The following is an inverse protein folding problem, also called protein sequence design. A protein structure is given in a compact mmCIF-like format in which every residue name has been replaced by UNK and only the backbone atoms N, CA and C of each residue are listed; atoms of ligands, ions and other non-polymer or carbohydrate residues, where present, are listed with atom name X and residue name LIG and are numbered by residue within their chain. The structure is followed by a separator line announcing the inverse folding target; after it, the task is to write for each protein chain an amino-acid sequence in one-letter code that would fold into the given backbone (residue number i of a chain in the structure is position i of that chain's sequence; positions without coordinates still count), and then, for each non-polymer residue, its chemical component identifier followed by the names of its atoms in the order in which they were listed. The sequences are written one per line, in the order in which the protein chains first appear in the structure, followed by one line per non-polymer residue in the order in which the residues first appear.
data_IF_040402537035
#
_entry.id   IF_040402537035
#
_cell.length_a   1.000
_cell.length_b   1.000
_cell.length_c   1.000
_cell.angle_alpha   90.00
_cell.angle_beta   90.00
_cell.angle_gamma   90.00
#
_symmetry.space_group_name_H-M   'P 1'
#
loop_
_entity.id
_entity.type
_entity.pdbx_description
1 polymer ?
#
# COMPACT_ATOMS: atom_id res chain seq x y z
N UNK A 1 -15.22 60.57 -25.42
CA UNK A 1 -16.02 61.68 -23.87
C UNK A 1 -17.05 60.50 -23.04
N UNK A 2 -17.87 59.40 -23.08
CA UNK A 2 -18.21 58.70 -22.18
C UNK A 2 -17.29 57.66 -21.46
N UNK A 3 -16.63 57.41 -22.19
CA UNK A 3 -15.53 56.42 -21.53
C UNK A 3 -15.29 57.15 -20.46
N UNK A 4 -14.37 58.23 -20.24
CA UNK A 4 -13.61 59.11 -19.25
C UNK A 4 -14.01 59.59 -18.11
N UNK A 5 -15.67 60.16 -18.84
CA UNK A 5 -16.36 60.09 -17.58
C UNK A 5 -17.11 58.95 -16.35
N UNK A 6 -16.98 57.78 -17.11
CA UNK A 6 -17.53 56.37 -16.13
C UNK A 6 -15.98 56.07 -15.53
N UNK A 7 -14.79 56.44 -15.66
CA UNK A 7 -13.85 56.23 -14.86
C UNK A 7 -13.40 57.33 -14.35
N UNK A 8 -13.67 58.93 -14.23
CA UNK A 8 -13.84 59.38 -13.37
C UNK A 8 -14.90 59.43 -11.98
N UNK A 9 -16.16 59.09 -12.47
CA UNK A 9 -17.04 58.61 -11.38
C UNK A 9 -16.56 57.83 -11.18
N UNK A 10 -16.20 56.01 -11.42
CA UNK A 10 -15.83 55.14 -11.03
C UNK A 10 -14.44 55.54 -9.65
N UNK A 11 -13.93 56.28 -10.19
CA UNK A 11 -12.02 56.70 -9.43
C UNK A 11 -12.92 57.56 -8.45
N UNK A 12 -13.74 58.08 -8.17
CA UNK A 12 -14.59 59.32 -7.61
C UNK A 12 -14.93 58.71 -6.56
N UNK A 13 -16.17 57.45 -6.45
CA UNK A 13 -16.37 56.58 -6.23
C UNK A 13 -16.22 55.04 -5.40
N UNK A 14 -14.80 54.98 -5.69
CA UNK A 14 -13.38 53.77 -4.97
C UNK A 14 -13.31 54.82 -3.51
N UNK A 15 -13.19 56.36 -4.08
CA UNK A 15 -12.52 57.15 -2.90
C UNK A 15 -13.50 57.51 -1.81
N UNK A 16 -14.62 57.07 -2.00
CA UNK A 16 -15.99 57.15 -0.97
C UNK A 16 -15.93 56.06 -0.14
N UNK A 17 -15.08 55.17 -0.10
CA UNK A 17 -15.02 54.15 1.09
C UNK A 17 -16.29 52.79 0.60
N UNK A 18 -17.37 53.69 0.07
CA UNK A 18 -18.68 52.61 0.09
C UNK A 18 -18.46 51.32 -0.73
N UNK A 19 -17.80 51.83 -2.07
CA UNK A 19 -17.32 50.71 -3.71
C UNK A 19 -16.16 49.95 -2.72
N UNK A 20 -14.70 50.91 -2.29
CA UNK A 20 -13.75 49.62 -1.40
C UNK A 20 -14.56 48.66 -0.68
N UNK A 21 -15.33 48.77 -0.12
CA UNK A 21 -15.89 47.93 1.52
C UNK A 21 -16.70 46.78 0.39
N UNK A 22 -17.31 46.79 -0.32
CA UNK A 22 -17.81 46.07 -1.29
C UNK A 22 -16.70 44.91 -2.04
N UNK A 23 -16.02 45.62 -2.62
CA UNK A 23 -14.39 45.64 -3.36
C UNK A 23 -13.36 44.56 -2.23
N UNK A 24 -13.55 44.83 -1.16
CA UNK A 24 -12.96 44.64 -0.18
C UNK A 24 -13.76 42.73 -0.11
N UNK A 25 -14.71 42.90 0.58
CA UNK A 25 -15.57 41.91 1.27
C UNK A 25 -15.69 41.16 -0.30
N UNK A 26 -15.83 41.46 -1.62
CA UNK A 26 -15.62 40.58 -2.55
C UNK A 26 -14.28 39.65 -3.00
N UNK A 27 -13.13 40.05 -2.99
CA UNK A 27 -12.18 40.29 -2.75
C UNK A 27 -11.85 38.98 -1.48
N UNK A 28 -12.40 39.38 -0.31
CA UNK A 28 -12.26 38.19 0.58
C UNK A 28 -13.03 37.17 0.49
N UNK A 29 -14.19 37.06 -0.23
CA UNK A 29 -15.50 35.91 -0.64
C UNK A 29 -14.44 34.81 -1.39
N UNK A 30 -13.14 35.58 -2.72
CA UNK A 30 -13.03 35.00 -3.63
C UNK A 30 -11.84 34.34 -3.06
N UNK A 31 -11.00 34.89 -2.32
CA UNK A 31 -10.08 34.64 -1.44
C UNK A 31 -10.12 32.77 -0.59
N UNK A 32 -11.71 33.35 0.42
CA UNK A 32 -11.81 32.39 0.89
C UNK A 32 -12.56 30.98 0.33
N UNK A 33 -13.20 30.86 -0.82
CA UNK A 33 -13.69 29.85 -1.92
C UNK A 33 -12.70 29.21 -2.40
N UNK A 34 -11.10 30.35 -3.12
CA UNK A 34 -10.16 29.89 -3.73
C UNK A 34 -9.47 29.22 -2.65
N UNK A 35 -9.11 29.57 -1.31
CA UNK A 35 -8.74 28.51 -0.71
C UNK A 35 -9.09 27.45 0.24
N UNK A 36 -10.46 27.19 0.52
CA UNK A 36 -10.78 26.11 0.36
C UNK A 36 -10.93 24.85 -0.80
N UNK A 37 -11.22 25.47 -1.53
CA UNK A 37 -11.33 24.46 -3.69
C UNK A 37 -9.65 24.25 -3.23
N UNK A 38 -8.04 24.75 -3.15
CA UNK A 38 -7.10 24.18 -3.23
C UNK A 38 -6.85 23.15 -2.13
N UNK A 39 -7.26 23.49 -0.44
CA UNK A 39 -6.70 22.69 0.15
C UNK A 39 -7.69 21.55 0.19
N UNK A 40 -9.23 21.47 -0.44
CA UNK A 40 -10.22 20.44 -0.43
C UNK A 40 -9.22 19.43 -2.02
N UNK A 41 -8.50 19.94 -3.13
CA UNK A 41 -7.97 19.33 -3.95
C UNK A 41 -6.59 18.76 -3.66
N UNK A 42 -5.78 19.27 -2.72
CA UNK A 42 -4.86 18.85 -1.99
C UNK A 42 -5.17 17.77 -1.27
N UNK A 43 -5.88 17.81 -0.14
CA UNK A 43 -6.30 16.79 1.21
C UNK A 43 -6.90 15.62 0.10
N UNK A 44 -7.95 15.52 -1.10
CA UNK A 44 -8.52 14.07 -2.18
C UNK A 44 -6.93 13.64 -2.61
N UNK A 45 -6.09 14.41 -2.99
CA UNK A 45 -4.62 14.18 -4.11
C UNK A 45 -4.20 13.46 -2.38
N UNK A 46 -3.85 13.85 -1.63
CA UNK A 46 -3.36 13.20 -0.52
C UNK A 46 -3.46 12.06 0.19
N UNK A 47 -5.07 11.83 0.35
CA UNK A 47 -6.14 10.82 0.57
C UNK A 47 -6.00 9.62 -0.36
N UNK A 48 -6.33 9.68 -1.65
CA UNK A 48 -6.19 8.91 -2.23
C UNK A 48 -4.66 8.32 -2.27
N UNK A 49 -3.44 9.07 -2.57
CA UNK A 49 -2.50 8.25 -2.49
C UNK A 49 -1.85 7.45 -1.72
N UNK A 50 -2.40 7.76 -0.42
CA UNK A 50 -2.44 6.97 1.00
C UNK A 50 -2.92 5.83 0.86
N UNK A 51 -4.82 6.08 0.10
CA UNK A 51 -5.52 4.84 0.53
C UNK A 51 -4.73 3.70 -0.88
N UNK A 52 -3.99 4.31 -1.59
CA UNK A 52 -3.84 3.67 -3.11
C UNK A 52 -2.73 2.38 -2.32
N UNK A 53 -1.72 3.15 -1.78
CA UNK A 53 -0.25 2.77 -0.77
C UNK A 53 -0.79 1.66 -0.20
N UNK A 54 -1.94 2.03 0.85
CA UNK A 54 -2.22 1.16 2.03
C UNK A 54 -3.11 0.16 1.13
N UNK A 55 -3.81 0.29 0.09
CA UNK A 55 -4.52 -0.89 -0.64
C UNK A 55 -3.42 -2.33 -1.30
N UNK A 56 -2.62 -1.48 -1.55
CA UNK A 56 -1.50 -1.86 -2.32
C UNK A 56 -1.80 -1.96 -3.76
N UNK A 57 -3.05 -1.32 -4.35
CA UNK A 57 -2.95 -1.23 -5.73
C UNK A 57 -4.85 -0.42 -5.87
N UNK A 58 -4.65 -0.04 -6.79
CA UNK A 58 -6.31 0.76 -7.08
C UNK A 58 -7.55 0.10 -7.28
N UNK A 59 -7.29 -1.43 -7.50
CA UNK A 59 -8.63 -2.04 -7.05
C UNK A 59 -7.78 -3.35 -6.35
N UNK A 60 -8.79 -4.36 -5.23
CA UNK A 60 -8.49 -5.42 -5.14
C UNK A 60 -9.84 -6.34 -4.75
N UNK A 61 -9.46 -7.53 -5.68
CA UNK A 61 -10.28 -8.42 -5.59
C UNK A 61 -10.03 -9.75 -4.72
N UNK A 62 -10.92 -9.39 -3.63
CA UNK A 62 -10.73 -10.99 -2.24
C UNK A 62 -11.78 -11.97 -2.86
N UNK A 63 -11.24 -13.15 -2.99
CA UNK A 63 -11.94 -14.52 -2.68
C UNK A 63 -11.61 -15.29 -2.39
N UNK A 64 -12.33 -16.26 -1.36
CA UNK A 64 -11.73 -17.58 -0.69
C UNK A 64 -12.01 -18.49 -1.79
N UNK A 65 -12.22 -18.73 -2.78
CA UNK A 65 -11.81 -20.11 -3.96
C UNK A 65 -11.32 -19.55 -4.94
N UNK A 66 -10.74 -20.76 -5.62
CA UNK A 66 -9.77 -20.26 -6.42
C UNK A 66 -10.31 -19.69 -7.59
N UNK A 67 -11.16 -19.92 -7.78
CA UNK A 67 -12.47 -19.74 -9.17
C UNK A 67 -12.28 -17.68 -9.42
N UNK A 68 -11.51 -16.99 -8.47
CA UNK A 68 -11.23 -15.68 -8.66
C UNK A 68 -10.55 -15.75 -10.15
N UNK A 69 -9.42 -16.80 -10.05
CA UNK A 69 -8.54 -16.41 -11.31
C UNK A 69 -8.86 -16.81 -12.60
N UNK A 70 -9.42 -17.87 -12.74
CA UNK A 70 -10.63 -17.89 -14.12
C UNK A 70 -11.59 -17.02 -14.90
N UNK A 71 -12.28 -16.17 -13.72
CA UNK A 71 -13.24 -15.56 -14.18
C UNK A 71 -12.65 -13.90 -14.38
N UNK A 72 -11.12 -13.52 -13.92
CA UNK A 72 -10.65 -12.63 -14.28
C UNK A 72 -9.83 -12.56 -15.52
N UNK A 73 -9.46 -14.23 -15.39
CA UNK A 73 -8.81 -14.39 -17.15
C UNK A 73 -9.85 -14.15 -18.71
N UNK A 74 -11.13 -14.44 -18.03
CA UNK A 74 -12.11 -14.45 -19.31
C UNK A 74 -12.37 -12.94 -19.49
N UNK A 75 -11.82 -11.92 -18.90
CA UNK A 75 -12.20 -10.52 -19.25
C UNK A 75 -10.64 -9.79 -19.84
N UNK A 76 -11.02 -8.94 -21.19
CA UNK A 76 -9.70 -8.85 -21.82
C UNK A 76 -9.22 -7.44 -21.18
N UNK A 77 -8.20 -7.27 -20.18
CA UNK A 77 -7.53 -6.87 -19.54
C UNK A 77 -6.26 -5.51 -19.93
N UNK A 78 -6.37 -5.44 -21.07
CA UNK A 78 -5.13 -4.88 -22.43
C UNK A 78 -4.81 -3.31 -21.11
N UNK A 79 -3.69 -3.00 -20.87
CA UNK A 79 -2.92 -2.29 -20.49
C UNK A 79 -2.53 -1.91 -18.58
N UNK A 80 -3.78 -3.04 -17.91
CA UNK A 80 -3.93 -3.47 -16.55
C UNK A 80 -2.75 -3.86 -15.80
N UNK A 81 -2.41 -3.75 -14.94
CA UNK A 81 -0.96 -4.33 -14.20
C UNK A 81 -1.70 -5.13 -12.83
N UNK A 82 -1.64 -6.82 -13.20
CA UNK A 82 -2.09 -7.71 -11.98
C UNK A 82 -0.89 -7.66 -11.19
N UNK A 83 -1.36 -8.66 -9.87
CA UNK A 83 -0.51 -9.05 -8.66
C UNK A 83 -1.60 -9.82 -8.03
N UNK A 84 -0.90 -11.08 -7.97
CA UNK A 84 -1.39 -12.17 -7.62
C UNK A 84 -0.72 -12.56 -5.55
N UNK A 85 -1.58 -12.78 -5.12
CA UNK A 85 -1.77 -13.02 -3.69
C UNK A 85 -2.25 -13.84 -2.89
N UNK A 86 -1.62 -14.82 -2.25
CA UNK A 86 -2.39 -15.94 -1.16
C UNK A 86 -2.21 -15.47 0.24
N UNK A 87 -2.95 -14.99 1.18
CA UNK A 87 -3.14 -14.78 2.56
C UNK A 87 -3.22 -16.10 3.41
N UNK A 88 -2.71 -16.80 4.30
CA UNK A 88 -3.34 -17.56 4.95
C UNK A 88 -2.51 -17.46 6.24
N UNK A 89 -3.21 -17.94 7.04
CA UNK A 89 -2.35 -18.51 8.63
C UNK A 89 -1.87 -19.94 8.66
N UNK A 90 -0.44 -19.88 9.08
CA UNK A 90 0.08 -21.02 9.33
C UNK A 90 1.31 -21.05 10.56
N UNK A 91 1.63 -22.20 11.07
CA UNK A 91 2.99 -21.97 11.93
C UNK A 91 4.10 -22.42 11.87
N UNK A 92 4.97 -21.24 12.01
CA UNK A 92 6.45 -21.59 11.40
C UNK A 92 6.67 -22.32 12.54
N UNK A 93 8.27 -23.57 11.94
CA UNK A 93 8.77 -24.12 13.07
C UNK A 93 10.30 -23.70 12.40
N UNK A 94 10.88 -23.66 13.53
CA UNK A 94 12.17 -23.15 13.90
C UNK A 94 12.50 -24.16 14.86
N UNK A 95 13.96 -25.46 14.44
CA UNK A 95 14.21 -25.55 15.55
C UNK A 95 13.21 -26.72 16.78
N UNK A 96 13.25 -26.07 17.87
CA UNK A 96 12.14 -27.15 19.27
C UNK A 96 11.07 -25.76 19.06
N UNK A 97 11.44 -24.51 18.52
CA UNK A 97 10.04 -23.28 19.07
C UNK A 97 9.59 -23.65 17.48
N UNK A 98 7.70 -22.59 17.87
CA UNK A 98 6.83 -22.73 16.70
C UNK A 98 6.23 -21.51 17.43
N UNK A 99 5.79 -21.27 15.89
CA UNK A 99 4.99 -19.70 16.54
C UNK A 99 3.57 -19.93 15.01
N UNK A 100 2.65 -19.08 15.35
CA UNK A 100 1.66 -18.87 14.53
C UNK A 100 1.98 -17.73 13.71
N UNK A 101 2.00 -17.34 12.22
CA UNK A 101 2.22 -16.36 11.37
C UNK A 101 1.01 -16.21 10.17
N UNK A 102 0.81 -15.28 9.68
CA UNK A 102 0.23 -14.64 9.26
C UNK A 102 0.94 -14.80 8.00
N UNK A 103 0.83 -15.82 6.71
CA UNK A 103 1.05 -15.82 5.58
C UNK A 103 0.88 -15.07 4.27
N UNK A 104 1.96 -14.15 3.72
CA UNK A 104 1.52 -13.48 2.52
C UNK A 104 2.47 -14.14 1.39
N UNK A 105 1.67 -15.01 0.17
CA UNK A 105 2.32 -15.76 -0.54
C UNK A 105 1.86 -14.66 -1.91
N UNK A 106 3.11 -14.24 -2.44
CA UNK A 106 3.14 -12.88 -3.34
C UNK A 106 3.71 -13.69 -4.72
N UNK A 107 3.33 -12.68 -5.71
CA UNK A 107 4.54 -13.24 -7.04
C UNK A 107 4.90 -12.23 -7.50
N UNK A 108 5.58 -12.29 -8.64
CA UNK A 108 6.87 -11.27 -9.27
C UNK A 108 6.16 -9.99 -9.40
N UNK A 109 5.04 -9.53 -9.40
CA UNK A 109 4.32 -8.24 -9.73
C UNK A 109 4.34 -7.47 -8.59
N UNK A 110 4.73 -8.62 -7.14
CA UNK A 110 4.25 -7.51 -6.00
C UNK A 110 5.50 -6.68 -5.19
N UNK A 111 5.63 -5.69 -4.68
CA UNK A 111 4.55 -4.64 -4.66
C UNK A 111 4.45 -3.60 -5.90
N UNK A 112 2.67 -3.91 -6.33
CA UNK A 112 2.39 -3.31 -7.35
C UNK A 112 2.20 -1.66 -7.45
N UNK A 113 2.57 -1.20 -5.98
CA UNK A 113 2.52 0.49 -5.52
C UNK A 113 3.14 0.74 -4.16
N UNK A 114 4.16 1.40 -3.87
CA UNK A 114 5.44 1.50 -2.94
C UNK A 114 6.36 0.46 -2.99
N UNK A 115 7.04 0.52 -2.50
CA UNK A 115 8.19 0.05 -2.20
C UNK A 115 8.76 -0.54 -0.55
N UNK A 116 8.84 -1.82 -0.54
CA UNK A 116 9.85 -2.61 0.46
C UNK A 116 10.86 -2.14 1.23
N UNK A 117 10.59 -1.94 2.70
CA UNK A 117 12.14 -1.79 3.58
C UNK A 117 12.49 -3.04 4.11
N UNK A 118 13.36 -3.43 3.83
CA UNK A 118 14.08 -5.16 4.26
C UNK A 118 14.96 -4.65 4.88
N UNK A 119 15.61 -5.41 6.29
CA UNK A 119 17.26 -5.75 7.09
C UNK A 119 17.17 -7.18 6.67
N UNK A 120 19.02 -7.18 6.36
CA UNK A 120 19.13 -8.30 5.98
C UNK A 120 20.84 -8.01 6.66
N UNK A 121 21.61 -9.35 6.66
CA UNK A 121 22.95 -9.30 6.95
C UNK A 121 24.09 -8.04 7.15
N UNK A 122 23.82 -7.54 5.42
CA UNK A 122 24.73 -6.27 4.68
C UNK A 122 23.81 -4.61 5.20
N UNK A 123 22.37 -5.02 5.93
CA UNK A 123 22.13 -3.82 6.30
C UNK A 123 20.31 -3.67 5.89
N UNK A 124 20.14 -2.29 6.17
CA UNK A 124 19.24 -2.29 5.28
C UNK A 124 18.88 -1.74 4.00
N UNK A 125 17.93 -2.22 3.12
CA UNK A 125 17.63 -1.76 1.63
C UNK A 125 16.36 -1.77 1.31
N UNK A 126 16.13 -1.17 -0.11
CA UNK A 126 14.38 -0.63 -0.32
C UNK A 126 14.43 -1.95 -1.52
N UNK A 127 13.28 -2.37 -1.57
CA UNK A 127 13.29 -3.42 -3.07
C UNK A 127 11.97 -3.04 -3.51
N UNK A 128 11.80 -3.42 -4.65
CA UNK A 128 10.67 -3.75 -5.74
C UNK A 128 10.14 -5.31 -5.99
N UNK A 129 11.03 -6.00 -5.52
CA UNK A 129 10.59 -7.69 -5.55
C UNK A 129 10.15 -8.60 -4.39
N UNK A 130 9.65 -9.91 -4.56
CA UNK A 130 9.25 -10.43 -4.12
C UNK A 130 10.49 -11.28 -3.28
N UNK A 131 10.11 -12.39 -2.39
CA UNK A 131 11.26 -12.98 -1.93
C UNK A 131 11.61 -14.41 -2.56
N UNK A 132 13.08 -14.45 -3.34
CA UNK A 132 13.63 -15.61 -3.77
C UNK A 132 13.08 -16.93 -3.64
N UNK A 133 12.77 -17.56 -4.65
CA UNK A 133 12.33 -19.08 -4.49
C UNK A 133 12.87 -19.71 -3.20
N UNK A 134 12.41 -20.72 -2.32
CA UNK A 134 12.64 -21.31 -1.26
C UNK A 134 13.46 -20.19 -0.22
N UNK A 135 13.12 -18.94 -0.16
CA UNK A 135 13.42 -17.56 0.72
C UNK A 135 12.21 -17.20 1.39
N UNK A 136 11.96 -16.42 2.81
CA UNK A 136 11.03 -15.97 3.17
C UNK A 136 11.76 -14.35 3.93
N UNK A 137 10.80 -13.53 4.08
CA UNK A 137 10.80 -12.62 4.71
C UNK A 137 10.04 -12.48 6.19
N UNK A 138 10.48 -12.13 7.06
CA UNK A 138 9.60 -11.83 8.68
C UNK A 138 9.57 -10.66 9.46
N UNK A 139 8.31 -10.64 10.06
CA UNK A 139 8.05 -9.04 10.74
C UNK A 139 9.84 -9.36 11.84
N UNK A 140 9.99 -8.10 12.45
CA UNK A 140 11.19 -8.44 13.46
C UNK A 140 10.52 -9.08 14.79
N UNK A 141 9.19 -9.45 15.13
CA UNK A 141 8.38 -9.60 15.92
C UNK A 141 8.57 -11.29 15.79
N UNK A 142 8.32 -11.82 14.65
CA UNK A 142 8.94 -13.29 14.27
C UNK A 142 10.03 -13.34 14.16
N UNK A 143 11.04 -12.51 13.79
CA UNK A 143 12.06 -13.07 14.22
C UNK A 143 12.77 -13.32 15.72
N UNK A 144 12.23 -12.66 16.72
CA UNK A 144 12.59 -12.37 17.66
C UNK A 144 11.77 -13.54 18.75
N UNK A 145 10.70 -14.15 18.38
CA UNK A 145 10.12 -15.25 18.69
C UNK A 145 10.53 -16.44 18.43
N UNK A 146 11.08 -16.53 17.26
CA UNK A 146 11.86 -18.00 17.16
C UNK A 146 13.28 -17.54 17.21
N UNK A 147 14.11 -16.75 17.76
CA UNK A 147 15.39 -16.50 18.07
C UNK A 147 16.34 -16.39 16.86
N UNK A 148 15.46 -16.48 15.17
CA UNK A 148 16.54 -16.56 14.08
C UNK A 148 17.52 -15.46 13.90
N UNK A 149 18.66 -15.77 13.32
CA UNK A 149 19.21 -15.29 12.81
C UNK A 149 19.27 -15.26 11.30
N UNK A 150 19.58 -14.16 10.19
CA UNK A 150 19.62 -14.07 8.89
C UNK A 150 20.16 -15.56 8.33
N UNK A 151 19.72 -16.32 7.56
CA UNK A 151 20.53 -17.79 6.74
C UNK A 151 19.61 -18.70 7.26
N UNK A 152 19.23 -18.90 8.57
CA UNK A 152 18.70 -19.64 10.07
C UNK A 152 17.66 -20.73 8.71
N UNK A 153 17.28 -22.00 8.79
CA UNK A 153 16.27 -22.57 8.25
C UNK A 153 15.13 -22.60 9.02
N UNK A 154 13.96 -22.61 8.11
CA UNK A 154 12.80 -22.71 8.73
C UNK A 154 11.93 -23.61 8.00
N UNK A 155 10.76 -24.40 8.72
CA UNK A 155 9.69 -24.89 8.17
C UNK A 155 8.39 -24.32 8.44
N UNK A 156 7.46 -24.23 6.95
CA UNK A 156 6.24 -23.86 6.93
C UNK A 156 5.22 -25.34 6.11
N UNK A 157 4.85 -26.08 6.52
CA UNK A 157 4.18 -27.38 5.95
C UNK A 157 5.12 -28.23 6.20
N UNK A 158 4.94 -28.86 4.79
CA UNK A 158 5.77 -29.93 4.22
C UNK A 158 7.36 -29.39 4.07
N UNK A 159 7.79 -28.08 3.53
CA UNK A 159 8.82 -27.77 3.00
C UNK A 159 9.51 -26.59 3.97
N UNK A 160 10.96 -26.54 4.15
CA UNK A 160 11.81 -25.89 4.09
C UNK A 160 12.44 -24.94 3.33
N UNK A 161 12.46 -23.38 4.09
CA UNK A 161 13.03 -22.03 3.66
C UNK A 161 13.97 -21.52 4.08
N UNK A 162 14.48 -20.36 3.77
CA UNK A 162 15.82 -19.76 4.27
C UNK A 162 14.99 -18.74 4.85
N UNK A 163 15.55 -18.17 6.39
CA UNK A 163 14.94 -16.96 6.84
C UNK A 163 15.88 -15.88 5.62
N UNK A 164 15.58 -14.78 5.52
CA UNK A 164 16.70 -14.08 4.39
C UNK A 164 16.14 -12.66 4.98
N UNK A 165 15.32 -12.02 5.14
CA UNK A 165 15.73 -10.56 5.73
C UNK A 165 14.27 -10.61 6.81
N UNK A 166 14.10 -9.67 7.24
CA UNK A 166 13.37 -8.87 8.33
C UNK A 166 12.67 -7.62 7.53
N UNK A 167 11.40 -7.16 8.17
CA UNK A 167 9.97 -6.56 6.94
C UNK A 167 10.03 -5.21 8.10
N UNK A 168 10.32 -4.31 7.61
CA UNK A 168 10.79 -3.36 8.53
C UNK A 168 10.00 -2.13 7.91
N UNK A 169 9.34 -2.37 6.72
CA UNK A 169 7.91 -1.41 6.43
C UNK A 169 7.49 -2.26 4.54
N UNK A 170 6.01 -2.79 4.87
CA UNK A 170 5.25 -3.11 4.07
C UNK A 170 4.45 -2.14 3.30
N UNK A 171 4.23 -1.84 2.19
CA UNK A 171 3.20 -0.54 1.73
C UNK A 171 1.91 -1.26 2.05
N UNK A 172 1.07 -2.36 1.59
CA UNK A 172 -0.49 -3.04 1.82
C UNK A 172 -0.49 -3.62 2.97
N UNK A 173 0.07 -2.50 4.08
CA UNK A 173 -0.25 -3.24 5.46
C UNK A 173 -1.74 -4.02 6.18
N UNK A 174 -2.93 -3.28 5.35
CA UNK A 174 -4.04 -4.14 5.67
C UNK A 174 -4.71 -5.18 5.09
N UNK A 175 -3.57 -5.64 4.49
CA UNK A 175 -3.91 -7.11 3.68
C UNK A 175 -3.90 -7.92 4.28
N UNK A 176 -4.97 -8.64 5.30
CA UNK A 176 -4.66 -9.82 5.25
C UNK A 176 -6.04 -10.06 7.11
N UNK A 177 -7.05 -11.00 7.31
CA UNK A 177 -7.60 -11.30 8.77
C UNK A 177 -7.02 -11.32 9.60
N UNK A 178 -5.43 -11.69 9.29
CA UNK A 178 -4.99 -11.64 10.87
C UNK A 178 -3.78 -10.90 11.14
N UNK A 179 -4.33 -9.45 11.65
CA UNK A 179 -3.62 -8.57 11.75
C UNK A 179 -3.21 -8.41 12.71
N UNK A 180 -3.14 -9.57 13.65
CA UNK A 180 -2.46 -9.43 15.01
C UNK A 180 -1.25 -10.48 14.80
N UNK A 181 -1.23 -11.39 14.32
CA UNK A 181 -0.17 -12.83 14.10
C UNK A 181 1.10 -11.88 12.94
N UNK A 182 2.05 -12.13 13.89
CA UNK A 182 3.22 -11.51 13.42
C UNK A 182 3.14 -12.20 11.77
N UNK A 183 3.94 -11.18 10.80
CA UNK A 183 4.05 -11.59 9.23
C UNK A 183 4.80 -12.44 8.98
N UNK A 184 4.88 -13.20 7.52
CA UNK A 184 5.77 -14.11 6.73
C UNK A 184 5.32 -13.59 5.44
N UNK A 185 6.27 -13.16 4.82
CA UNK A 185 6.37 -13.31 2.93
C UNK A 185 7.18 -14.30 2.40
N UNK A 186 6.21 -14.81 1.60
CA UNK A 186 6.84 -15.76 0.56
C UNK A 186 6.61 -15.75 -0.86
N UNK A 187 7.21 -16.61 -1.95
CA UNK A 187 6.90 -16.33 -3.35
C UNK A 187 5.69 -17.26 -3.49
N UNK A 188 4.80 -16.93 -4.14
CA UNK A 188 3.90 -17.89 -5.10
C UNK A 188 3.87 -18.63 -5.52
N UNK A 189 5.39 -18.77 -5.91
CA UNK A 189 5.62 -20.29 -6.91
C UNK A 189 5.84 -21.29 -5.90
N UNK A 190 5.90 -20.93 -4.18
CA UNK A 190 6.64 -21.96 -3.41
C UNK A 190 5.47 -22.45 -2.86
N UNK A 191 4.03 -21.56 -2.83
CA UNK A 191 3.06 -22.52 -1.67
C UNK A 191 2.50 -23.75 -2.01
N UNK A 192 2.86 -24.67 -3.57
CA UNK A 192 2.05 -25.67 -3.72
C UNK A 192 3.08 -26.76 -2.96
N UNK A 193 4.58 -26.48 -2.51
CA UNK A 193 5.42 -27.31 -1.80
C UNK A 193 5.19 -27.46 -0.70
N UNK A 194 4.58 -26.55 0.02
CA UNK A 194 4.19 -26.50 1.33
C UNK A 194 3.21 -26.94 1.80
N UNK A 195 2.41 -27.77 0.78
CA UNK A 195 1.06 -28.78 1.50
C UNK A 195 -0.22 -27.86 2.04
N UNK A 196 -0.07 -26.83 2.80
CA UNK A 196 -0.80 -26.09 3.46
C UNK A 196 -2.28 -25.82 2.63
N UNK A 197 -2.15 -25.51 1.25
CA UNK A 197 -3.38 -24.86 0.61
C UNK A 197 -3.84 -26.16 -0.40
N UNK A 198 -5.03 -26.90 0.47
CA UNK A 198 -5.12 -27.89 -0.92
C UNK A 198 -6.59 -27.66 -1.51
N UNK A 199 -6.64 -28.07 -2.91
CA UNK A 199 -7.35 -28.12 -3.70
C UNK A 199 -8.67 -28.50 -3.01
N UNK A 200 -9.98 -28.02 -2.46
CA UNK A 200 -11.47 -28.34 -1.97
C UNK A 200 -12.07 -28.79 -3.33
#
# INVERSE_FOLDING_TARGET
MLLSLSFKIFARELRSGYLTSILVSLILAITIVSGISLFTDRLEKALNTETEEFLGGNLKFESNQNTAKDKIAEQDFEGINFMEMVLFASVIFADEDMQLSSVKAVDNAYPLIGELELENESGIFITKKNPDLGTVWMDERLQNLLNLNYGDKIFLGDSEFIFDATILYEPDRASGNFAFAPKTIMNLADVPSTNIIQPG
#
